data_IF_412058317374
#
_entry.id   IF_412058317374
#
_cell.length_a   1.000
_cell.length_b   1.000
_cell.length_c   1.000
_cell.angle_alpha   90.00
_cell.angle_beta   90.00
_cell.angle_gamma   90.00
#
_symmetry.space_group_name_H-M   'P 1'
#
loop_
_entity.id
_entity.type
_entity.pdbx_description
1 polymer ?
#
# COMPACT_ATOMS: atom_id res chain seq x y z
N UNK A 1 -12.19 6.56 -6.33
CA UNK A 1 -11.91 7.70 -4.98
C UNK A 1 -12.94 8.63 -4.71
N UNK A 2 -13.72 8.25 -3.80
CA UNK A 2 -14.98 8.68 -3.33
C UNK A 2 -15.06 9.90 -3.19
N UNK A 3 -14.67 11.26 -4.39
CA UNK A 3 -14.43 12.54 -4.40
C UNK A 3 -14.11 13.63 -3.29
N UNK A 4 -13.37 12.37 -1.99
CA UNK A 4 -12.39 13.74 -1.27
C UNK A 4 -10.95 13.87 -1.87
N UNK A 5 -11.21 15.26 -1.63
CA UNK A 5 -9.75 15.95 -2.27
C UNK A 5 -8.72 15.50 -1.80
N UNK A 6 -7.37 15.66 -2.50
CA UNK A 6 -6.16 15.46 -2.37
C UNK A 6 -5.79 16.45 -1.35
N UNK A 7 -4.73 15.64 -0.29
CA UNK A 7 -4.46 16.56 1.21
C UNK A 7 -3.29 16.20 1.38
N UNK A 8 -1.91 16.82 0.73
CA UNK A 8 -0.85 15.49 1.00
C UNK A 8 -0.31 16.21 2.66
N UNK A 9 0.22 14.98 3.05
CA UNK A 9 1.06 15.34 4.38
C UNK A 9 2.12 15.92 4.21
N UNK A 10 2.31 17.14 5.43
CA UNK A 10 3.64 17.89 5.57
C UNK A 10 5.07 17.03 6.02
N UNK A 11 5.87 17.76 5.76
CA UNK A 11 6.16 18.44 4.29
C UNK A 11 5.46 17.60 3.01
N UNK A 12 5.34 18.30 2.08
CA UNK A 12 4.84 18.41 0.75
C UNK A 12 6.34 17.67 0.19
N UNK A 13 5.34 16.39 -0.43
CA UNK A 13 6.67 15.79 -1.35
C UNK A 13 5.93 15.52 -2.42
N UNK A 14 6.40 15.30 -3.71
CA UNK A 14 6.38 14.69 -4.92
C UNK A 14 5.94 13.10 -4.94
N UNK A 15 6.62 12.73 -4.23
CA UNK A 15 6.88 11.30 -3.42
C UNK A 15 5.14 10.90 -2.48
N UNK A 16 4.72 11.63 -1.84
CA UNK A 16 3.24 11.15 -1.11
C UNK A 16 2.17 12.05 -1.21
N UNK A 17 1.01 11.43 -1.27
CA UNK A 17 0.13 11.91 -1.41
C UNK A 17 -0.92 11.20 -0.11
N UNK A 18 -2.34 12.29 0.42
CA UNK A 18 -2.99 12.05 1.33
C UNK A 18 -4.39 12.41 0.79
N UNK A 19 -5.37 11.97 1.62
CA UNK A 19 -6.86 12.32 1.04
C UNK A 19 -7.68 11.65 2.41
N UNK A 20 -8.13 13.27 2.90
CA UNK A 20 -9.59 13.02 3.52
C UNK A 20 -8.99 12.46 4.78
N UNK A 21 -10.27 12.69 6.19
CA UNK A 21 -9.71 12.14 7.71
C UNK A 21 -11.25 11.57 7.73
N UNK A 22 -10.65 10.01 8.34
CA UNK A 22 -9.68 9.64 8.85
C UNK A 22 -8.60 9.10 7.64
N UNK A 23 -7.46 9.45 7.86
CA UNK A 23 -6.37 9.71 6.37
C UNK A 23 -6.15 8.38 5.72
N UNK A 24 -5.72 8.61 4.75
CA UNK A 24 -5.27 7.73 3.84
C UNK A 24 -3.65 8.32 3.06
N UNK A 25 -3.16 7.67 3.75
CA UNK A 25 -1.38 8.18 3.42
C UNK A 25 -0.88 6.81 2.18
N UNK A 26 -0.34 7.88 1.02
CA UNK A 26 0.50 7.08 -0.34
C UNK A 26 2.05 7.64 -0.29
N UNK A 27 2.93 6.97 0.26
CA UNK A 27 4.13 6.78 0.05
C UNK A 27 4.98 5.83 -1.31
N UNK A 28 5.62 6.84 -2.35
CA UNK A 28 6.43 6.11 -3.50
C UNK A 28 7.97 5.69 -3.29
N UNK A 29 8.63 4.62 -3.44
CA UNK A 29 9.59 4.35 -3.53
C UNK A 29 10.34 3.98 -2.23
N UNK A 30 9.25 3.30 -1.03
CA UNK A 30 9.53 2.55 0.11
C UNK A 30 10.90 1.57 -0.07
N UNK A 31 11.81 1.45 1.01
CA UNK A 31 12.26 0.25 1.22
C UNK A 31 11.35 -0.99 1.28
N UNK A 32 12.17 -2.55 0.61
CA UNK A 32 11.20 -3.31 0.80
C UNK A 32 11.47 -3.59 2.08
N UNK A 33 9.95 -4.29 2.59
CA UNK A 33 9.94 -4.61 3.99
C UNK A 33 10.13 -5.85 4.38
N UNK A 34 10.97 -6.15 5.27
CA UNK A 34 11.73 -7.35 5.39
C UNK A 34 10.35 -8.57 5.64
N UNK A 35 9.08 -8.09 6.32
CA UNK A 35 8.11 -8.91 5.61
C UNK A 35 7.65 -9.82 4.72
N UNK A 36 8.36 -9.35 3.19
CA UNK A 36 8.03 -9.82 2.24
C UNK A 36 8.84 -10.53 1.64
N UNK A 37 9.80 -11.25 2.28
CA UNK A 37 10.66 -12.28 2.75
C UNK A 37 10.02 -13.39 3.92
N UNK A 38 9.56 -12.90 4.42
CA UNK A 38 9.03 -14.05 5.43
C UNK A 38 8.31 -14.94 5.21
N UNK A 39 8.74 -16.32 4.89
CA UNK A 39 7.90 -17.70 4.72
C UNK A 39 6.52 -17.39 5.15
N UNK A 40 6.96 -17.00 6.82
CA UNK A 40 4.87 -17.07 7.21
C UNK A 40 4.19 -16.24 6.74
N UNK A 41 4.61 -15.05 6.22
CA UNK A 41 3.45 -13.94 5.62
C UNK A 41 3.41 -14.79 4.11
N UNK A 42 4.09 -15.21 3.70
CA UNK A 42 4.17 -16.09 2.04
C UNK A 42 3.04 -17.60 2.69
N UNK A 43 3.07 -17.84 4.15
CA UNK A 43 2.27 -19.36 4.21
C UNK A 43 0.76 -18.54 5.07
N UNK A 44 0.73 -17.61 5.15
CA UNK A 44 -0.16 -16.71 5.48
C UNK A 44 -0.20 -16.70 7.05
N UNK A 45 0.63 -17.46 7.87
CA UNK A 45 0.93 -17.99 9.30
C UNK A 45 1.57 -16.75 10.33
N UNK A 46 1.81 -15.43 9.45
CA UNK A 46 1.83 -14.62 10.25
C UNK A 46 0.71 -13.90 10.90
N UNK A 47 0.41 -13.35 11.75
CA UNK A 47 -0.78 -13.01 12.75
C UNK A 47 -1.25 -11.26 12.10
N UNK A 48 -0.15 -10.77 11.34
CA UNK A 48 0.25 -9.30 11.40
C UNK A 48 0.06 -9.09 10.04
N UNK A 49 0.35 -9.77 9.19
CA UNK A 49 1.05 -9.52 7.67
C UNK A 49 0.02 -10.97 6.88
N UNK A 50 -0.49 -10.39 5.53
CA UNK A 50 -0.58 -11.36 4.99
C UNK A 50 -0.37 -11.18 3.18
N UNK A 51 0.36 -11.57 2.77
CA UNK A 51 0.27 -11.45 0.86
C UNK A 51 -1.06 -11.80 0.05
N UNK A 52 -1.40 -10.58 -0.77
CA UNK A 52 -2.64 -10.98 -1.45
C UNK A 52 -2.40 -10.44 -2.87
N UNK A 53 -3.02 -10.47 -3.59
CA UNK A 53 -3.36 -9.60 -5.00
C UNK A 53 -4.78 -8.84 -5.06
N UNK A 54 -4.82 -8.00 -5.56
CA UNK A 54 -5.68 -7.22 -5.42
C UNK A 54 -5.71 -6.38 -7.46
N UNK A 55 -6.42 -6.65 -7.99
CA UNK A 55 -6.60 -6.42 -9.40
C UNK A 55 -5.37 -6.05 -10.44
N UNK A 56 -4.40 -7.35 -9.95
CA UNK A 56 -3.41 -7.62 -10.90
C UNK A 56 -1.79 -6.94 -10.01
N UNK A 57 -2.70 -6.30 -9.01
CA UNK A 57 -1.17 -5.71 -8.23
C UNK A 57 -1.01 -6.23 -6.78
N UNK A 58 -0.12 -7.10 -6.70
CA UNK A 58 0.17 -7.76 -5.94
C UNK A 58 0.61 -6.74 -3.84
N UNK A 59 0.11 -7.57 -3.36
CA UNK A 59 0.26 -6.44 -1.83
C UNK A 59 0.88 -7.46 -0.65
N UNK A 60 1.55 -6.67 0.12
CA UNK A 60 1.78 -6.94 1.11
C UNK A 60 1.12 -6.34 2.31
N UNK A 61 0.16 -7.02 2.81
CA UNK A 61 -0.78 -5.88 3.43
C UNK A 61 -0.68 -6.48 5.20
N UNK A 62 -0.67 -5.46 5.69
CA UNK A 62 -0.17 -5.55 7.44
C UNK A 62 -1.37 -4.86 8.40
N UNK A 63 -1.89 -5.74 9.32
CA UNK A 63 -2.36 -4.84 10.43
C UNK A 63 -0.88 -3.66 11.37
N UNK A 64 -1.05 -2.44 11.72
CA UNK A 64 -1.06 -1.89 12.32
C UNK A 64 -1.73 -1.12 13.11
N UNK A 65 -1.23 -1.38 14.69
CA UNK A 65 -2.33 0.13 15.87
C UNK A 65 -3.45 0.84 15.19
N UNK A 66 -4.85 -0.29 14.84
CA UNK A 66 -5.63 1.26 14.46
C UNK A 66 -5.71 1.01 12.91
N UNK A 67 -4.76 0.55 11.90
CA UNK A 67 -4.91 1.01 10.63
C UNK A 67 -4.36 -0.29 9.79
N UNK A 68 -4.44 -0.35 8.98
CA UNK A 68 -3.73 -1.21 7.54
C UNK A 68 -2.80 -0.26 6.79
N UNK A 69 -1.96 -1.17 6.75
CA UNK A 69 -0.25 -0.35 5.86
C UNK A 69 -0.57 -1.55 4.56
N UNK A 70 -0.09 -1.45 3.59
CA UNK A 70 -0.32 -2.01 2.19
C UNK A 70 1.25 -1.40 1.85
N UNK A 71 1.73 -2.34 1.12
CA UNK A 71 3.05 -2.39 0.10
C UNK A 71 2.95 -3.48 -0.95
N UNK A 72 3.16 -2.38 -2.19
CA UNK A 72 2.96 -3.22 -3.54
C UNK A 72 3.67 -4.34 -3.37
N UNK A 73 4.15 -5.26 -3.51
CA UNK A 73 4.92 -6.57 -3.99
C UNK A 73 5.29 -7.18 -5.60
N UNK A 74 6.15 -7.14 -5.63
CA UNK A 74 6.47 -7.94 -7.49
C UNK A 74 6.84 -6.63 -8.41
N UNK A 75 7.15 -4.94 -8.02
CA UNK A 75 7.25 -4.25 -8.48
C UNK A 75 8.88 -3.99 -8.31
N UNK A 76 9.44 -2.75 -9.37
CA UNK A 76 10.61 -2.18 -9.28
C UNK A 76 10.46 -1.27 -8.22
N UNK A 77 9.48 -0.50 -8.02
CA UNK A 77 9.71 0.32 -6.86
C UNK A 77 8.35 0.69 -5.98
N UNK A 78 8.90 0.42 -4.65
CA UNK A 78 7.20 -0.35 -3.85
C UNK A 78 6.77 1.03 -3.57
N UNK A 79 5.19 0.59 -3.51
CA UNK A 79 4.41 2.02 -3.27
C UNK A 79 3.84 1.55 -1.75
N UNK A 80 3.60 2.06 -0.73
CA UNK A 80 2.88 1.87 0.18
C UNK A 80 1.92 2.88 0.85
N UNK A 81 0.82 2.14 1.49
CA UNK A 81 -0.65 2.98 1.17
C UNK A 81 -1.00 2.54 3.04
N UNK A 82 -0.99 3.87 3.39
CA UNK A 82 -1.82 3.60 5.17
C UNK A 82 -3.11 4.21 5.39
N UNK A 83 -4.04 3.35 5.10
CA UNK A 83 -5.62 3.37 5.60
C UNK A 83 -6.00 3.27 7.14
N UNK A 84 -6.03 4.38 7.83
CA UNK A 84 -6.53 4.83 9.03
C UNK A 84 -7.99 3.78 8.90
N UNK A 85 -8.47 3.06 10.80
CA UNK A 85 -9.35 2.50 11.12
C UNK A 85 -10.42 2.85 10.45
N UNK A 86 -11.74 2.24 10.11
CA UNK A 86 -12.74 2.72 9.94
C UNK A 86 -13.12 2.83 8.21
N UNK A 87 -12.22 3.30 7.35
CA UNK A 87 -12.24 3.06 5.70
C UNK A 87 -12.34 1.72 5.35
N UNK A 88 -12.66 1.55 4.05
CA UNK A 88 -12.77 0.59 3.51
C UNK A 88 -11.45 0.49 2.77
N UNK A 89 -11.05 -0.43 3.24
CA UNK A 89 -9.20 -0.68 2.62
C UNK A 89 -8.86 -1.14 1.24
N UNK A 90 -10.59 -2.09 1.09
CA UNK A 90 -10.86 -2.81 -0.56
C UNK A 90 -10.84 -2.04 -1.66
N UNK A 91 -11.88 -1.00 -1.63
CA UNK A 91 -11.71 0.37 -2.10
C UNK A 91 -10.34 0.82 -3.18
N UNK A 92 -9.87 1.40 -1.45
CA UNK A 92 -8.65 1.95 -1.81
C UNK A 92 -7.71 1.08 -2.84
N UNK A 93 -7.56 0.09 -2.77
CA UNK A 93 -6.73 -0.77 -3.29
C UNK A 93 -6.99 -0.92 -4.95
N UNK A 94 -8.56 -1.11 -4.65
CA UNK A 94 -8.87 -1.20 -6.30
C UNK A 94 -8.88 0.04 -6.95
N UNK A 95 -9.05 1.26 -6.29
CA UNK A 95 -8.84 2.35 -6.92
C UNK A 95 -7.25 2.70 -7.31
N UNK A 96 -6.29 2.27 -6.59
CA UNK A 96 -4.71 2.43 -7.31
C UNK A 96 -4.17 1.66 -8.29
N UNK A 97 -4.68 0.31 -8.53
CA UNK A 97 -4.51 -0.70 -9.04
C UNK A 97 -4.29 -0.06 -10.57
N UNK A 98 -5.02 0.74 -11.39
CA UNK A 98 -4.46 1.15 -12.29
C UNK A 98 -3.36 2.16 -12.68
N UNK A 99 -3.19 3.13 -11.78
CA UNK A 99 -1.95 3.74 -11.43
C UNK A 99 -1.08 2.94 -10.57
N UNK A 100 -0.80 2.62 -10.46
CA UNK A 100 0.44 0.89 -9.88
C UNK A 100 0.93 0.52 -11.44
N UNK A 101 -0.09 -0.08 -11.69
CA UNK A 101 0.36 -0.97 -13.06
C UNK A 101 0.93 0.29 -14.39
N UNK A 102 0.22 0.99 -14.14
CA UNK A 102 0.80 2.19 -15.33
C UNK A 102 1.95 3.04 -14.81
N UNK A 103 2.43 2.96 -13.84
CA UNK A 103 3.46 3.98 -13.18
C UNK A 103 4.79 3.12 -12.82
N UNK A 104 4.36 1.49 -12.92
CA UNK A 104 5.30 0.67 -12.15
C UNK A 104 5.53 -0.63 -12.63
N UNK A 105 6.75 -0.57 -13.13
CA UNK A 105 6.84 -2.20 -14.10
C UNK A 105 6.57 -3.43 -13.04
N UNK A 106 6.37 -4.54 -13.48
CA UNK A 106 6.63 -5.47 -12.45
C UNK A 106 8.17 -6.09 -12.00
N UNK A 107 8.66 -6.49 -11.15
CA UNK A 107 10.17 -6.84 -10.87
C UNK A 107 10.51 -6.78 -9.55
N UNK A 108 11.18 -7.48 -9.13
CA UNK A 108 11.62 -7.10 -7.41
C UNK A 108 13.01 -6.16 -7.30
N UNK A 109 12.60 -4.68 -6.72
CA UNK A 109 13.52 -4.03 -6.46
C UNK A 109 15.31 -4.64 -5.57
N UNK A 110 15.99 -4.27 -6.37
CA UNK A 110 17.07 -4.58 -5.82
C UNK A 110 17.87 -4.39 -4.05
#
# INVERSE_FOLDING_TARGET
MDGVGRQDPSPASALTAGWGDPAIILRCGVVRPPKMIDPKVASGQDPEAVAGGVDGVDWLMEKRDGASRFTTANRLAYVEVSVAGGRDSSAVLVDLAPAVKKAIPVGIAD
#
